data_IF_878916786161
#
_entry.id   IF_878916786161
#
_cell.length_a   1.000
_cell.length_b   1.000
_cell.length_c   1.000
_cell.angle_alpha   90.00
_cell.angle_beta   90.00
_cell.angle_gamma   90.00
#
_symmetry.space_group_name_H-M   'P 1'
#
loop_
_entity.id
_entity.type
_entity.pdbx_description
1 polymer ?
#
# COMPACT_ATOMS: atom_id res chain seq x y z
N UNK A 1 -12.88 -52.59 -18.62
CA UNK A 1 -11.76 -51.91 -17.91
C UNK A 1 -10.91 -51.35 -18.11
N UNK A 2 -10.27 -50.86 -19.73
CA UNK A 2 -9.28 -50.35 -20.32
C UNK A 2 -9.74 -48.65 -20.50
N UNK A 3 -10.70 -47.92 -20.78
CA UNK A 3 -11.15 -47.02 -21.22
C UNK A 3 -11.57 -45.65 -20.47
N UNK A 4 -10.94 -45.94 -19.01
CA UNK A 4 -11.37 -44.73 -17.88
C UNK A 4 -9.90 -44.38 -17.51
N UNK A 5 -9.32 -44.60 -17.83
CA UNK A 5 -7.74 -44.38 -17.12
C UNK A 5 -7.17 -42.77 -18.09
N UNK A 6 -7.45 -43.26 -19.44
CA UNK A 6 -6.83 -41.86 -20.34
C UNK A 6 -7.38 -40.61 -20.32
N UNK A 7 -8.93 -40.47 -19.74
CA UNK A 7 -9.15 -38.92 -19.05
C UNK A 7 -8.62 -38.43 -17.81
N UNK A 8 -8.45 -39.03 -17.74
CA UNK A 8 -8.39 -38.48 -15.75
C UNK A 8 -6.51 -38.40 -16.10
N UNK A 9 -5.24 -39.03 -16.87
CA UNK A 9 -3.97 -38.73 -17.01
C UNK A 9 -4.49 -37.30 -17.73
N UNK A 10 -5.00 -37.08 -18.76
CA UNK A 10 -5.03 -35.66 -19.60
C UNK A 10 -5.09 -34.86 -19.18
N UNK A 11 -6.54 -35.05 -17.70
CA UNK A 11 -6.72 -33.82 -17.02
C UNK A 11 -5.49 -33.69 -15.99
N UNK A 12 -4.75 -34.68 -15.51
CA UNK A 12 -3.85 -34.35 -14.05
C UNK A 12 -2.02 -33.53 -14.64
N UNK A 13 -2.48 -33.81 -16.44
CA UNK A 13 -1.11 -33.43 -17.57
C UNK A 13 -1.62 -32.39 -17.94
N UNK A 14 -2.89 -31.81 -17.97
CA UNK A 14 -3.19 -30.25 -18.33
C UNK A 14 -3.21 -29.17 -16.39
N UNK A 15 -3.40 -29.98 -15.30
CA UNK A 15 -3.30 -29.28 -14.20
C UNK A 15 -2.08 -29.49 -14.01
N UNK A 16 -1.13 -30.28 -14.36
CA UNK A 16 0.32 -29.57 -14.35
C UNK A 16 0.61 -28.72 -15.13
N UNK A 17 0.81 -28.82 -16.25
CA UNK A 17 1.28 -27.69 -17.33
C UNK A 17 0.77 -26.47 -17.04
N UNK A 18 -0.56 -26.26 -16.33
CA UNK A 18 -0.84 -24.95 -16.09
C UNK A 18 -0.06 -24.35 -14.70
N UNK A 19 0.42 -24.93 -13.99
CA UNK A 19 1.31 -25.14 -12.62
C UNK A 19 2.61 -24.85 -12.86
N UNK A 20 3.38 -24.88 -13.82
CA UNK A 20 4.54 -24.35 -15.03
C UNK A 20 5.15 -23.54 -15.51
N UNK A 21 3.64 -22.91 -15.82
CA UNK A 21 3.95 -21.50 -16.80
C UNK A 21 3.71 -20.02 -15.73
N UNK A 22 5.16 -19.94 -15.55
CA UNK A 22 6.22 -19.09 -14.66
C UNK A 22 5.33 -17.62 -15.32
N UNK A 23 4.38 -16.99 -15.59
CA UNK A 23 4.37 -15.88 -15.48
C UNK A 23 5.52 -14.88 -14.83
N UNK A 24 6.26 -14.00 -15.98
CA UNK A 24 7.41 -13.00 -15.41
C UNK A 24 6.46 -12.22 -14.96
N UNK A 25 7.21 -11.92 -13.19
CA UNK A 25 6.28 -11.16 -12.08
C UNK A 25 6.72 -9.59 -12.84
N UNK A 26 5.80 -8.98 -13.46
CA UNK A 26 5.88 -7.89 -14.14
C UNK A 26 5.55 -6.77 -12.93
N UNK A 27 6.88 -6.58 -12.48
CA UNK A 27 7.25 -5.11 -11.63
C UNK A 27 6.73 -4.17 -11.80
N UNK A 28 5.42 -3.91 -11.88
CA UNK A 28 4.76 -2.28 -12.50
C UNK A 28 3.90 -1.74 -11.13
N UNK A 29 4.63 -1.14 -10.52
CA UNK A 29 3.78 -0.23 -9.30
C UNK A 29 2.73 0.32 -9.31
N UNK A 30 2.08 0.16 -10.79
CA UNK A 30 0.85 0.83 -10.65
C UNK A 30 0.83 2.52 -10.24
N UNK A 31 1.41 3.01 -9.81
CA UNK A 31 1.82 4.72 -9.60
C UNK A 31 1.65 5.62 -10.72
N UNK A 32 2.44 5.13 -11.79
CA UNK A 32 2.05 6.21 -12.92
C UNK A 32 0.74 5.97 -13.57
N UNK A 33 0.27 5.48 -13.28
CA UNK A 33 -1.26 4.90 -13.88
C UNK A 33 -2.17 5.95 -13.13
N UNK A 34 -1.77 6.28 -11.96
CA UNK A 34 -2.62 7.28 -11.12
C UNK A 34 -2.61 8.66 -11.21
N UNK A 35 -3.71 9.80 -11.47
CA UNK A 35 -3.71 10.54 -12.07
C UNK A 35 -2.61 11.86 -11.79
N UNK A 36 -1.99 12.16 -12.00
CA UNK A 36 -0.83 13.24 -11.43
C UNK A 36 -1.13 13.86 -10.31
N UNK A 37 -2.38 15.12 -10.87
CA UNK A 37 -2.95 15.82 -9.73
C UNK A 37 -3.14 15.28 -8.69
N UNK A 38 -3.77 13.83 -8.46
CA UNK A 38 -3.71 13.17 -7.51
C UNK A 38 -2.76 13.20 -6.49
N UNK A 39 -1.56 12.43 -7.08
CA UNK A 39 -0.71 12.78 -6.60
C UNK A 39 0.37 13.58 -6.25
N UNK A 40 -0.08 14.77 -6.64
CA UNK A 40 0.74 15.84 -6.35
C UNK A 40 0.03 16.65 -4.90
N UNK A 41 -1.20 16.65 -5.11
CA UNK A 41 -2.10 17.18 -4.05
C UNK A 41 -2.96 16.71 -2.65
N UNK A 42 -2.37 15.34 -2.39
CA UNK A 42 -3.03 14.68 -1.50
C UNK A 42 -1.77 14.29 -0.29
N UNK A 43 -1.50 13.59 -0.48
CA UNK A 43 -0.19 12.85 0.54
C UNK A 43 1.38 13.41 0.28
N UNK A 44 1.87 14.35 0.69
CA UNK A 44 3.18 14.94 0.00
C UNK A 44 4.42 14.27 0.98
N UNK A 45 4.97 13.63 0.77
CA UNK A 45 5.72 12.74 1.51
C UNK A 45 7.32 13.48 1.56
N UNK A 46 7.62 13.32 2.34
CA UNK A 46 9.12 13.79 2.75
C UNK A 46 10.17 12.98 3.50
N UNK A 47 11.56 13.72 3.82
CA UNK A 47 12.30 13.21 4.60
C UNK A 47 12.39 10.91 4.65
N UNK A 48 11.74 10.59 3.67
CA UNK A 48 11.38 9.43 3.88
C UNK A 48 12.98 8.31 3.51
N UNK A 49 13.26 7.51 4.48
CA UNK A 49 14.61 6.54 4.54
C UNK A 49 13.98 5.20 5.12
N UNK A 50 15.17 4.56 4.23
CA UNK A 50 15.10 2.86 4.47
C UNK A 50 16.25 2.65 5.32
N UNK A 51 16.43 2.03 6.57
CA UNK A 51 17.47 1.63 7.22
C UNK A 51 18.45 0.62 6.43
N UNK A 52 17.94 -0.08 6.00
CA UNK A 52 19.13 -0.83 4.91
C UNK A 52 18.19 -0.92 3.75
N UNK A 53 18.91 -1.51 2.74
CA UNK A 53 18.47 -1.72 1.26
C UNK A 53 18.98 -3.70 1.20
N UNK A 54 19.89 -4.00 1.78
CA UNK A 54 20.27 -4.91 1.22
C UNK A 54 20.30 -6.00 2.84
N UNK A 55 19.49 -6.87 3.22
CA UNK A 55 19.21 -7.95 4.13
C UNK A 55 18.95 -9.34 4.15
N UNK A 56 18.93 -10.03 5.03
CA UNK A 56 18.52 -11.75 5.06
C UNK A 56 17.16 -12.08 5.02
N UNK A 57 16.45 -13.13 5.31
CA UNK A 57 15.34 -13.90 5.91
C UNK A 57 15.45 -13.36 7.34
N UNK A 58 14.02 -13.10 7.75
CA UNK A 58 14.10 -13.20 9.38
C UNK A 58 15.08 -11.66 9.50
N UNK A 59 15.69 -11.08 9.43
CA UNK A 59 16.37 -9.40 9.07
C UNK A 59 14.52 -8.80 9.41
N UNK A 60 15.23 -7.44 9.89
CA UNK A 60 14.59 -6.30 10.41
C UNK A 60 14.74 -4.94 9.49
N UNK A 61 14.43 -4.58 8.87
CA UNK A 61 14.53 -3.11 7.98
C UNK A 61 13.35 -2.66 8.41
N UNK A 62 13.46 -0.88 8.51
CA UNK A 62 12.91 -0.01 8.75
C UNK A 62 12.35 0.68 7.91
N UNK A 63 11.17 1.34 7.21
CA UNK A 63 11.16 3.07 6.74
C UNK A 63 10.52 3.55 7.51
N UNK A 64 11.33 5.13 7.57
CA UNK A 64 10.58 5.71 8.07
C UNK A 64 10.58 7.19 7.34
N UNK A 65 9.52 8.50 7.88
CA UNK A 65 9.94 9.62 7.07
C UNK A 65 8.13 10.51 7.84
N UNK A 66 8.19 11.27 6.92
CA UNK A 66 7.09 12.65 7.34
C UNK A 66 6.86 12.31 6.34
N UNK A 67 5.43 13.00 6.24
CA UNK A 67 4.31 13.28 4.94
C UNK A 67 3.61 14.56 5.55
N UNK A 68 3.10 15.44 4.77
CA UNK A 68 2.22 16.48 4.62
C UNK A 68 0.83 16.47 4.03
N UNK A 69 -0.33 16.65 4.48
CA UNK A 69 -1.52 16.23 3.94
C UNK A 69 -2.00 17.70 3.40
N UNK A 70 -1.96 17.67 1.74
CA UNK A 70 -2.19 19.08 1.68
C UNK A 70 -3.71 19.57 2.20
N UNK A 71 -3.59 20.78 2.08
CA UNK A 71 -4.78 21.78 2.28
C UNK A 71 -5.39 22.28 1.44
N UNK A 72 -5.06 22.05 0.06
CA UNK A 72 -5.77 22.36 -1.24
C UNK A 72 -6.47 20.89 -1.74
N UNK A 73 -6.80 20.06 -0.99
CA UNK A 73 -7.28 18.33 -0.90
C UNK A 73 -8.13 18.90 -2.69
N UNK A 74 -7.50 17.84 -3.52
CA UNK A 74 -8.35 17.73 -4.60
C UNK A 74 -10.22 17.63 -4.69
N UNK A 75 -11.45 17.97 -4.69
CA UNK A 75 -12.56 17.62 -4.47
C UNK A 75 -13.07 16.90 -5.05
N UNK A 76 -12.79 16.19 -6.42
CA UNK A 76 -13.02 14.39 -6.38
C UNK A 76 -12.17 13.79 -5.60
N UNK A 77 -11.75 13.36 -5.04
CA UNK A 77 -10.52 12.81 -3.63
C UNK A 77 -11.43 12.61 -2.55
N UNK A 78 -12.23 12.07 -2.24
CA UNK A 78 -12.83 12.05 -1.10
C UNK A 78 -11.60 12.04 0.18
N UNK A 79 -12.00 13.13 1.09
CA UNK A 79 -11.87 13.51 2.78
C UNK A 79 -10.87 12.19 3.05
N UNK A 80 -9.28 12.68 3.57
CA UNK A 80 -8.62 11.26 4.62
C UNK A 80 -9.13 11.08 5.85
N UNK A 81 -10.26 10.87 6.13
CA UNK A 81 -11.02 10.66 6.98
C UNK A 81 -11.19 9.40 7.68
N UNK A 82 -11.09 8.04 6.68
CA UNK A 82 -10.42 7.06 6.69
C UNK A 82 -9.33 6.57 6.22
N UNK A 83 -7.96 6.23 6.43
CA UNK A 83 -6.76 6.16 5.88
C UNK A 83 -6.02 4.96 6.72
N UNK A 84 -5.59 4.28 5.35
CA UNK A 84 -4.78 3.19 5.69
C UNK A 84 -2.78 2.87 5.52
N UNK A 85 -2.35 3.41 6.12
CA UNK A 85 -0.61 3.34 5.81
C UNK A 85 -0.45 1.79 5.60
N UNK A 86 0.08 1.53 4.22
CA UNK A 86 0.60 0.07 3.82
C UNK A 86 1.93 0.01 2.98
N UNK A 87 2.04 -1.04 3.00
CA UNK A 87 3.69 -1.05 1.96
C UNK A 87 3.39 -2.05 0.96
N UNK A 88 3.63 -1.65 -0.21
CA UNK A 88 3.67 -1.98 -1.35
C UNK A 88 4.52 -3.00 -1.62
N UNK A 89 3.97 -4.48 -1.88
CA UNK A 89 4.67 -5.53 -1.86
C UNK A 89 4.18 -6.64 -2.50
N UNK A 90 4.55 -7.35 -3.83
CA UNK A 90 4.38 -8.75 -4.79
C UNK A 90 3.69 -9.47 -3.81
N UNK A 91 2.84 -9.77 -3.10
CA UNK A 91 3.01 -10.78 -1.67
C UNK A 91 3.44 -10.27 -0.78
N UNK A 92 3.26 -11.20 0.55
CA UNK A 92 4.53 -11.27 1.79
C UNK A 92 5.36 -11.32 1.61
N UNK A 93 6.13 -10.69 0.42
CA UNK A 93 8.19 -11.51 0.55
C UNK A 93 8.64 -10.15 1.71
N UNK A 94 7.91 -9.23 2.63
CA UNK A 94 8.11 -8.86 3.83
C UNK A 94 6.66 -8.71 4.52
N UNK A 95 6.99 -9.37 5.77
CA UNK A 95 5.79 -9.25 7.23
C UNK A 95 6.15 -7.72 7.34
N UNK A 96 5.13 -7.40 7.76
CA UNK A 96 4.82 -6.02 8.60
C UNK A 96 5.02 -6.17 10.38
N UNK A 97 6.05 -6.41 11.14
CA UNK A 97 6.16 -6.65 12.79
C UNK A 97 5.31 -5.39 13.56
N UNK A 98 5.84 -3.92 13.12
CA UNK A 98 4.93 -2.92 13.79
C UNK A 98 5.25 -1.77 12.86
N UNK A 99 4.28 -0.71 13.32
CA UNK A 99 3.71 0.53 12.59
C UNK A 99 3.24 1.60 13.54
N UNK A 100 4.08 2.64 12.84
CA UNK A 100 3.75 4.04 14.26
C UNK A 100 3.66 5.43 13.42
N UNK A 101 2.47 5.95 13.96
CA UNK A 101 2.13 7.57 13.72
C UNK A 101 2.71 8.16 14.55
N UNK A 102 3.75 9.10 14.31
CA UNK A 102 3.80 10.47 15.50
C UNK A 102 4.39 9.43 16.94
N UNK A 103 5.25 8.07 16.63
CA UNK A 103 5.60 7.79 17.55
C UNK A 103 4.59 6.76 18.61
N UNK A 104 3.61 6.47 18.32
CA UNK A 104 2.26 6.07 18.81
C UNK A 104 2.05 4.51 17.83
N UNK A 105 2.11 3.09 18.58
CA UNK A 105 1.78 2.05 17.96
C UNK A 105 0.48 1.93 17.18
N UNK A 106 0.18 1.90 16.21
CA UNK A 106 -1.05 1.77 15.75
C UNK A 106 -1.45 0.65 14.45
N UNK A 107 -2.38 -0.22 14.45
CA UNK A 107 -2.66 -1.10 13.32
C UNK A 107 -3.77 -1.13 12.31
N UNK A 108 -5.15 -0.33 13.01
CA UNK A 108 -6.02 -0.09 11.85
C UNK A 108 -6.26 1.14 11.12
N UNK A 109 -7.11 2.02 10.81
CA UNK A 109 -7.54 2.88 10.07
C UNK A 109 -7.31 4.01 11.00
N UNK A 110 -6.81 5.01 10.23
CA UNK A 110 -6.72 6.19 10.60
C UNK A 110 -7.34 7.70 10.06
N UNK A 111 -8.08 8.36 10.89
CA UNK A 111 -8.16 9.64 10.46
C UNK A 111 -7.30 10.63 10.01
N UNK A 112 -6.70 11.29 8.92
CA UNK A 112 -5.94 12.21 8.72
C UNK A 112 -6.69 13.79 8.77
N UNK A 113 -5.38 14.79 8.98
CA UNK A 113 -6.44 16.17 8.49
C UNK A 113 -5.42 16.71 7.67
N UNK A 114 -6.52 17.40 6.67
CA UNK A 114 -5.55 18.62 5.81
C UNK A 114 -5.28 19.57 5.92
N UNK A 115 -4.19 19.89 5.86
CA UNK A 115 -2.69 20.67 6.38
C UNK A 115 -1.95 19.88 7.69
N UNK A 116 -2.37 19.46 8.27
CA UNK A 116 -1.66 18.19 9.18
C UNK A 116 -0.14 17.46 8.58
N UNK A 117 0.78 17.65 9.34
CA UNK A 117 1.94 17.07 9.68
C UNK A 117 2.29 15.52 10.43
N UNK A 118 2.66 14.83 10.07
CA UNK A 118 2.95 13.35 10.28
C UNK A 118 4.42 12.51 10.46
N UNK A 119 4.47 11.89 11.58
CA UNK A 119 5.71 11.12 11.37
C UNK A 119 5.03 9.64 11.14
N UNK A 120 5.90 9.21 10.61
CA UNK A 120 5.58 7.71 10.44
C UNK A 120 7.01 6.81 10.22
N UNK A 121 6.30 5.65 10.98
CA UNK A 121 7.83 4.44 11.29
C UNK A 121 6.73 2.95 10.86
N UNK A 122 7.26 2.14 9.85
CA UNK A 122 6.93 0.84 9.50
C UNK A 122 8.37 0.05 10.08
N UNK A 123 7.98 -1.22 11.09
CA UNK A 123 9.38 -2.22 10.42
C UNK A 123 9.04 -3.13 9.84
N UNK A 124 9.84 -4.20 9.06
CA UNK A 124 9.26 -5.51 8.16
C UNK A 124 10.32 -6.53 8.47
N UNK A 125 10.04 -7.17 8.28
CA UNK A 125 10.81 -8.52 8.58
C UNK A 125 11.27 -9.10 7.11
N UNK A 126 12.62 -9.78 7.08
CA UNK A 126 12.25 -10.12 5.25
C UNK A 126 11.91 -11.99 5.55
N UNK A 127 10.90 -11.91 4.42
CA UNK A 127 10.38 -13.31 4.54
C UNK A 127 11.12 -14.34 3.15
N UNK A 128 10.62 -13.85 1.87
CA UNK A 128 10.99 -14.52 0.50
C UNK A 128 12.66 -13.83 -0.05
N UNK A 129 13.47 -14.63 -0.16
CA UNK A 129 14.25 -13.61 -0.97
C UNK A 129 14.49 -13.64 -2.33
N UNK A 130 14.96 -12.46 -3.02
CA UNK A 130 14.63 -12.04 -3.72
C UNK A 130 15.31 -10.08 -4.38
N UNK A 131 14.55 -9.72 -5.43
CA UNK A 131 14.81 -8.36 -5.65
C UNK A 131 13.60 -7.17 -5.84
N UNK A 132 13.43 -6.52 -4.52
CA UNK A 132 11.36 -5.92 -4.92
C UNK A 132 11.72 -4.47 -4.52
N UNK A 133 11.07 -3.77 -5.66
CA UNK A 133 10.70 -2.25 -5.47
C UNK A 133 9.79 -2.23 -4.87
N UNK A 134 10.04 -1.65 -3.30
CA UNK A 134 8.90 -1.30 -1.87
C UNK A 134 8.08 0.09 -1.83
N UNK A 135 7.54 0.39 -2.13
CA UNK A 135 6.99 2.05 -1.48
C UNK A 135 6.05 1.83 -0.20
N UNK A 136 6.26 2.93 0.60
CA UNK A 136 4.86 3.14 1.78
C UNK A 136 4.07 3.79 0.91
N UNK A 137 2.82 3.84 1.10
CA UNK A 137 1.82 4.22 0.50
C UNK A 137 0.43 4.21 1.83
N UNK A 138 -0.53 5.30 1.03
CA UNK A 138 -1.75 5.24 1.84
C UNK A 138 -2.52 4.41 0.97
N UNK A 139 -3.64 4.07 1.69
CA UNK A 139 -5.00 3.88 1.01
C UNK A 139 -6.20 4.58 1.44
N UNK A 140 -6.36 5.81 0.86
CA UNK A 140 -7.34 6.23 1.18
C UNK A 140 -8.67 5.84 0.57
N UNK A 141 -9.81 5.39 1.57
CA UNK A 141 -11.26 4.75 1.44
C UNK A 141 -11.79 6.02 0.65
N UNK A 142 -12.69 4.87 -0.24
CA UNK A 142 -13.22 5.33 -1.56
C UNK A 142 -12.63 5.81 -2.36
N UNK A 143 -11.00 5.99 -2.26
CA UNK A 143 -10.65 6.71 -3.97
C UNK A 143 -9.34 5.66 -3.95
N UNK A 144 -8.49 4.81 -3.00
CA UNK A 144 -7.64 3.92 -3.32
C UNK A 144 -6.43 4.66 -3.18
N UNK A 145 -5.11 4.26 -3.96
CA UNK A 145 -3.58 4.29 -3.32
C UNK A 145 -3.06 5.22 -3.49
N UNK A 146 -2.18 6.17 -2.82
CA UNK A 146 -1.27 6.96 -2.88
C UNK A 146 0.13 6.95 -2.79
N UNK A 147 0.70 6.75 -3.19
CA UNK A 147 2.04 5.66 -3.54
C UNK A 147 2.74 6.78 -2.65
N UNK A 148 3.96 6.59 -1.97
CA UNK A 148 5.40 7.37 -1.28
C UNK A 148 6.41 6.95 -2.53
N UNK A 149 7.41 7.36 -2.16
CA UNK A 149 8.44 6.90 -2.88
C UNK A 149 8.91 5.90 -2.73
N UNK A 150 9.49 4.72 -3.65
CA UNK A 150 9.99 3.49 -3.58
C UNK A 150 11.31 3.33 -3.14
N UNK A 151 11.71 2.02 -3.17
CA UNK A 151 13.36 2.09 -2.74
C UNK A 151 12.98 0.20 -3.78
N UNK A 152 14.59 0.24 -4.39
CA UNK A 152 14.92 -1.22 -4.52
C UNK A 152 15.65 -2.25 -3.13
N UNK A 153 14.97 -3.02 -2.63
CA UNK A 153 15.52 -3.73 -1.22
C UNK A 153 15.68 -5.61 -2.26
N UNK A 154 17.08 -5.68 -1.45
CA UNK A 154 17.76 -7.02 -1.77
C UNK A 154 17.50 -7.88 -0.76
N UNK A 155 16.85 -8.80 -0.69
CA UNK A 155 16.37 -9.88 0.42
C UNK A 155 17.15 -11.24 0.02
N UNK A 156 18.06 -11.76 1.18
CA UNK A 156 18.88 -12.68 0.67
C UNK A 156 18.50 -13.77 1.72
N UNK A 157 19.31 -15.12 2.01
CA UNK A 157 19.00 -16.18 2.79
C UNK A 157 18.13 -17.52 1.93
N UNK A 158 18.13 -18.18 2.64
CA UNK A 158 16.39 -19.62 1.87
C UNK A 158 14.96 -19.11 2.74
N UNK A 159 14.13 -19.27 2.20
CA UNK A 159 12.31 -18.95 2.54
C UNK A 159 12.18 -20.09 3.45
N UNK A 160 12.64 -21.22 3.57
CA UNK A 160 12.71 -22.31 4.96
C UNK A 160 12.91 -21.84 6.07
N UNK A 161 13.93 -20.84 6.24
CA UNK A 161 14.28 -20.71 7.49
C UNK A 161 13.80 -19.50 8.34
N UNK A 162 12.47 -18.76 7.33
CA UNK A 162 11.70 -17.73 7.75
C UNK A 162 10.60 -18.44 9.31
N UNK A 163 11.29 -17.41 10.40
CA UNK A 163 9.74 -17.59 11.21
C UNK A 163 9.12 -16.56 12.18
N UNK A 164 8.03 -16.67 12.50
CA UNK A 164 7.47 -15.57 12.89
C UNK A 164 6.81 -15.74 14.03
N UNK A 165 7.98 -15.81 14.98
CA UNK A 165 7.15 -16.34 16.75
C UNK A 165 6.45 -14.69 17.37
N UNK A 166 5.69 -15.10 17.73
CA UNK A 166 4.49 -14.62 18.55
C UNK A 166 4.27 -14.82 19.86
N UNK A 167 4.42 -14.00 20.79
CA UNK A 167 4.06 -14.08 22.35
C UNK A 167 2.69 -14.16 22.49
N UNK A 168 1.51 -15.15 22.85
CA UNK A 168 0.33 -15.09 22.93
C UNK A 168 -0.17 -14.62 24.48
N UNK A 169 -1.39 -14.07 24.64
CA UNK A 169 -1.72 -13.20 26.28
C UNK A 169 -1.51 -14.25 27.37
N UNK A 170 -1.37 -15.36 27.07
CA UNK A 170 -1.12 -16.65 27.58
C UNK A 170 0.33 -16.91 27.85
N UNK A 171 0.87 -16.37 27.50
CA UNK A 171 2.51 -16.86 27.29
C UNK A 171 3.09 -17.35 26.17
N UNK A 172 2.21 -18.22 25.42
CA UNK A 172 2.27 -19.70 24.63
C UNK A 172 3.30 -18.76 23.53
N UNK A 173 4.49 -19.19 23.06
CA UNK A 173 4.81 -19.09 21.53
C UNK A 173 4.49 -20.00 20.76
N UNK A 174 4.22 -18.89 19.50
CA UNK A 174 3.52 -19.62 18.29
C UNK A 174 4.05 -18.82 17.49
N UNK A 175 4.38 -20.16 16.27
CA UNK A 175 4.89 -19.72 14.72
C UNK A 175 3.88 -18.74 14.24
N UNK A 176 3.57 -18.12 13.85
CA UNK A 176 2.61 -17.33 12.91
C UNK A 176 2.77 -17.34 11.69
N UNK A 177 3.90 -18.29 10.97
CA UNK A 177 3.99 -18.95 9.62
C UNK A 177 2.73 -19.99 9.33
N UNK A 178 3.14 -20.88 10.46
CA UNK A 178 2.62 -22.26 10.50
C UNK A 178 1.49 -22.53 11.05
N UNK A 179 1.15 -22.18 12.00
CA UNK A 179 0.20 -21.81 13.30
C UNK A 179 -1.41 -21.95 12.80
N UNK A 180 -1.71 -22.69 13.46
CA UNK A 180 -3.33 -23.55 12.96
C UNK A 180 -3.37 -24.18 11.06
N UNK A 181 -2.57 -24.13 10.82
CA UNK A 181 -2.63 -24.29 9.37
C UNK A 181 -2.90 -25.82 9.48
N UNK A 182 -2.33 -26.65 9.92
CA UNK A 182 -2.39 -28.13 9.68
C UNK A 182 -3.82 -28.03 10.09
N UNK A 183 -4.71 -27.47 11.36
CA UNK A 183 -5.79 -27.87 11.58
C UNK A 183 -6.87 -27.54 11.20
N UNK A 184 -6.74 -26.15 10.33
CA UNK A 184 -7.58 -25.92 9.60
C UNK A 184 -7.57 -26.74 8.17
N UNK A 185 -6.67 -27.17 7.54
CA UNK A 185 -6.58 -28.13 6.49
C UNK A 185 -7.15 -29.02 7.06
N UNK A 186 -7.39 -30.07 8.24
CA UNK A 186 -7.48 -31.26 8.68
C UNK A 186 -9.11 -30.95 8.55
N UNK A 187 -9.67 -29.96 9.43
CA UNK A 187 -11.11 -30.02 9.75
C UNK A 187 -11.93 -30.06 8.46
N UNK A 188 -11.24 -28.91 7.26
CA UNK A 188 -11.91 -28.96 6.11
C UNK A 188 -11.61 -29.86 5.08
N UNK A 189 -10.88 -30.36 5.33
CA UNK A 189 -10.98 -32.28 4.32
C UNK A 189 -11.73 -33.08 4.86
N UNK A 190 -11.92 -33.00 6.43
CA UNK A 190 -12.84 -34.16 7.26
C UNK A 190 -14.54 -33.86 6.91
N UNK A 191 -14.41 -32.87 6.81
CA UNK A 191 -16.00 -31.85 6.28
C UNK A 191 -15.92 -32.66 5.17
N UNK A 192 -15.16 -31.92 3.99
CA UNK A 192 -15.19 -32.54 2.74
C UNK A 192 -15.77 -33.82 2.42
N UNK A 193 -15.06 -34.66 3.13
CA UNK A 193 -14.94 -36.51 3.01
C UNK A 193 -16.56 -36.80 3.17
N UNK A 194 -16.65 -35.92 4.04
CA UNK A 194 -18.48 -36.64 5.03
C UNK A 194 -19.14 -35.98 4.13
N UNK A 195 -19.70 -34.69 3.30
CA UNK A 195 -20.48 -34.35 1.97
C UNK A 195 -20.21 -35.02 0.91
N UNK A 196 -18.49 -35.64 0.44
CA UNK A 196 -18.52 -36.36 -0.30
C UNK A 196 -19.22 -37.85 -0.12
N UNK A 197 -19.22 -38.39 0.81
CA UNK A 197 -19.64 -39.54 1.12
C UNK A 197 -21.18 -39.62 1.40
N UNK A 198 -21.57 -38.48 1.54
CA UNK A 198 -23.07 -38.50 1.54
C UNK A 198 -24.00 -37.97 -0.04
N UNK A 199 -22.95 -37.28 -0.97
CA UNK A 199 -22.88 -37.10 -2.20
C UNK A 199 -22.55 -38.70 -2.86
N UNK A 200 -22.31 -39.49 -2.42
CA UNK A 200 -21.70 -40.71 -3.58
C UNK A 200 -22.75 -41.85 -2.64
N UNK A 201 -23.66 -41.56 -1.74
CA UNK A 201 -24.44 -42.31 -1.32
C UNK A 201 -25.32 -42.44 -1.86
N UNK A 202 -25.94 -40.92 -2.56
CA UNK A 202 -27.13 -40.65 -3.23
C UNK A 202 -26.84 -40.81 -5.25
N UNK A 203 -25.19 -40.60 -5.55
CA UNK A 203 -24.96 -40.82 -7.09
C UNK A 203 -24.84 -42.34 -6.74
N UNK A 204 -24.72 -43.05 -6.27
CA UNK A 204 -24.20 -44.87 -6.73
C UNK A 204 -25.38 -45.36 -7.19
N UNK A 205 -26.66 -44.53 -7.04
CA UNK A 205 -28.09 -44.91 -7.78
C UNK A 205 -28.61 -43.95 -8.96
N UNK A 206 -29.31 -44.19 -10.22
CA UNK A 206 -29.58 -42.97 -10.93
C UNK A 206 -30.20 -42.48 -10.19
N UNK A 207 -29.89 -40.81 -10.16
CA UNK A 207 -30.28 -39.63 -10.14
C UNK A 207 -31.35 -38.77 -10.77
N UNK A 208 -30.76 -38.82 -11.96
CA UNK A 208 -31.74 -37.52 -12.78
C UNK A 208 -32.84 -38.01 -13.32
N UNK A 209 -32.93 -38.39 -14.54
CA UNK A 209 -33.80 -39.23 -15.78
C UNK A 209 -34.45 -40.02 -14.74
N UNK A 210 -34.10 -41.05 -14.16
CA UNK A 210 -35.00 -42.61 -13.24
C UNK A 210 -35.56 -41.85 -12.32
N UNK A 211 -35.24 -40.87 -11.11
CA UNK A 211 -36.26 -39.97 -10.60
C UNK A 211 -37.47 -39.78 -10.97
N UNK A 212 -37.07 -38.80 -11.95
CA UNK A 212 -37.86 -38.18 -12.42
C UNK A 212 -39.71 -39.19 -13.18
N UNK A 213 -39.26 -40.44 -13.90
CA UNK A 213 -40.05 -40.74 -14.37
C UNK A 213 -40.55 -41.50 -13.80
N UNK A 214 -39.86 -42.22 -11.97
CA UNK A 214 -40.79 -42.49 -11.28
C UNK A 214 -41.69 -41.62 -10.53
N UNK A 215 -41.05 -40.42 -10.12
CA UNK A 215 -42.00 -38.90 -9.79
C UNK A 215 -43.50 -39.28 -10.55
N UNK A 216 -42.89 -39.09 -12.33
CA UNK A 216 -44.39 -38.80 -13.06
C UNK A 216 -45.09 -39.97 -12.74
N UNK A 217 -44.39 -41.08 -12.33
CA UNK A 217 -45.23 -42.09 -12.55
C UNK A 217 -45.98 -42.52 -11.36
N UNK A 218 -46.28 -41.60 -10.49
CA UNK A 218 -46.45 -41.45 -8.78
C UNK A 218 -46.07 -42.31 -7.61
N UNK A 219 -45.01 -43.19 -8.19
CA UNK A 219 -43.93 -43.99 -7.58
C UNK A 219 -42.78 -43.37 -6.58
N UNK A 220 -43.41 -42.08 -5.68
CA UNK A 220 -42.47 -41.02 -5.27
C UNK A 220 -42.18 -41.96 -3.75
N UNK A 221 -42.75 -42.54 -2.93
CA UNK A 221 -42.45 -43.82 -1.95
C UNK A 221 -41.32 -44.66 -2.68
N UNK A 222 -41.51 -44.73 -3.53
CA UNK A 222 -39.94 -45.98 -3.75
C UNK A 222 -38.50 -45.39 -4.11
N UNK A 223 -38.42 -43.59 -4.37
CA UNK A 223 -37.30 -43.37 -4.28
C UNK A 223 -36.17 -43.01 -3.40
N UNK A 224 -37.02 -43.27 -2.01
CA UNK A 224 -36.64 -42.99 -0.73
C UNK A 224 -36.76 -44.25 0.53
N UNK A 225 -35.36 -45.61 0.18
CA UNK A 225 -35.66 -46.53 0.95
C UNK A 225 -35.76 -46.08 2.61
N UNK A 226 -36.44 -46.88 3.52
CA UNK A 226 -36.27 -47.08 4.93
C UNK A 226 -34.38 -47.09 5.37
N UNK A 227 -33.84 -47.49 4.04
CA UNK A 227 -32.04 -47.57 4.45
C UNK A 227 -32.07 -46.06 4.26
N UNK A 228 -32.56 -45.26 3.65
CA UNK A 228 -32.11 -44.11 2.93
C UNK A 228 -32.55 -42.77 4.12
N UNK A 229 -33.91 -42.69 4.61
CA UNK A 229 -34.32 -42.57 5.89
C UNK A 229 -33.45 -42.91 7.32
N UNK A 230 -32.99 -43.92 7.55
CA UNK A 230 -32.15 -44.48 8.77
C UNK A 230 -30.83 -43.75 8.50
N UNK A 231 -30.29 -43.30 7.51
CA UNK A 231 -28.78 -43.22 7.38
C UNK A 231 -29.01 -41.53 7.26
N UNK A 232 -30.14 -40.77 6.58
CA UNK A 232 -30.63 -40.07 7.03
C UNK A 232 -30.72 -39.41 8.37
N UNK A 233 -31.40 -39.75 9.18
CA UNK A 233 -31.48 -39.90 10.81
C UNK A 233 -30.63 -39.81 11.13
N UNK A 234 -29.19 -40.91 11.31
CA UNK A 234 -27.91 -40.56 11.70
C UNK A 234 -27.26 -39.70 11.42
N UNK A 235 -27.25 -38.98 10.18
CA UNK A 235 -26.55 -38.09 9.87
C UNK A 235 -27.51 -36.58 10.45
N UNK A 236 -28.49 -36.45 10.28
CA UNK A 236 -29.21 -35.61 10.98
C UNK A 236 -29.22 -35.71 12.99
N UNK A 237 -29.41 -36.57 13.40
CA UNK A 237 -28.49 -36.25 14.86
C UNK A 237 -26.89 -36.49 15.04
N UNK A 238 -26.07 -37.11 14.12
CA UNK A 238 -24.56 -37.40 14.22
C UNK A 238 -24.36 -35.71 13.93
N UNK A 239 -24.04 -35.53 13.00
CA UNK A 239 -23.53 -34.51 12.67
C UNK A 239 -23.72 -32.59 13.90
N UNK A 240 -24.85 -32.70 14.28
CA UNK A 240 -25.14 -31.60 15.32
C UNK A 240 -24.31 -32.46 16.76
N UNK A 241 -24.17 -33.42 16.67
CA UNK A 241 -23.64 -33.89 18.18
C UNK A 241 -21.93 -34.09 17.94
N UNK A 242 -22.03 -34.07 16.76
CA UNK A 242 -20.42 -34.39 16.82
C UNK A 242 -19.90 -32.69 16.41
N UNK A 243 -20.72 -31.65 16.17
CA UNK A 243 -20.12 -30.56 16.09
C UNK A 243 -20.12 -29.99 17.62
N UNK A 244 -21.15 -30.01 18.42
CA UNK A 244 -21.80 -29.65 19.70
C UNK A 244 -20.69 -30.08 20.48
N UNK A 245 -19.72 -31.47 20.29
CA UNK A 245 -18.69 -31.96 21.20
C UNK A 245 -17.91 -31.34 20.87
N UNK A 246 -17.38 -31.11 19.51
CA UNK A 246 -16.18 -30.77 19.16
C UNK A 246 -15.90 -28.95 19.62
N UNK A 247 -17.02 -28.45 19.37
CA UNK A 247 -16.93 -27.02 19.93
C UNK A 247 -16.84 -27.01 21.32
N UNK A 248 -17.39 -28.11 22.05
CA UNK A 248 -17.00 -27.96 23.85
C UNK A 248 -15.25 -28.28 23.70
N UNK A 249 -15.37 -29.39 23.03
CA UNK A 249 -13.31 -29.51 23.09
C UNK A 249 -12.61 -28.39 22.77
N UNK A 250 -12.90 -27.69 21.88
CA UNK A 250 -12.28 -26.39 21.29
C UNK A 250 -12.31 -25.11 22.01
N UNK A 251 -13.24 -24.58 22.45
CA UNK A 251 -13.90 -23.80 23.71
C UNK A 251 -13.39 -24.73 24.95
N UNK A 252 -12.71 -25.36 25.27
CA UNK A 252 -12.30 -25.91 26.42
C UNK A 252 -10.40 -25.46 26.14
N UNK A 253 -10.42 -25.82 25.11
CA UNK A 253 -8.79 -25.89 24.68
C UNK A 253 -8.57 -24.25 24.34
N UNK A 254 -8.88 -23.39 23.88
CA UNK A 254 -8.98 -21.79 23.70
C UNK A 254 -9.99 -21.03 24.67
N UNK A 255 -9.83 -21.14 25.89
CA UNK A 255 -10.77 -20.42 26.52
C UNK A 255 -10.79 -18.96 26.32
N UNK A 256 -9.69 -18.23 26.37
CA UNK A 256 -9.65 -16.60 26.57
C UNK A 256 -9.44 -16.16 24.80
N UNK A 257 -10.39 -16.62 23.92
CA UNK A 257 -10.45 -16.07 22.40
C UNK A 257 -11.30 -14.80 22.65
N UNK A 258 -10.60 -13.70 22.26
CA UNK A 258 -11.26 -12.53 21.77
C UNK A 258 -11.32 -12.31 20.61
N UNK A 259 -12.12 -11.41 20.54
CA UNK A 259 -12.95 -11.20 18.92
C UNK A 259 -11.81 -10.00 17.99
N UNK A 260 -12.28 -10.10 16.84
CA UNK A 260 -11.33 -9.36 15.96
C UNK A 260 -11.23 -7.60 16.55
N UNK A 261 -9.72 -7.63 16.99
CA UNK A 261 -9.92 -5.72 16.97
C UNK A 261 -9.98 -4.79 16.12
N UNK A 262 -10.92 -3.82 16.04
CA UNK A 262 -11.27 -3.20 14.74
C UNK A 262 -11.44 -2.14 15.20
N UNK A 263 -11.28 -0.74 14.56
CA UNK A 263 -11.77 0.10 14.52
C UNK A 263 -11.32 1.71 13.51
N UNK A 264 -11.27 2.86 14.15
CA UNK A 264 -11.05 4.00 13.68
C UNK A 264 -10.26 4.95 14.59
N UNK A 265 -9.43 4.53 14.58
CA UNK A 265 -8.01 5.66 15.13
C UNK A 265 -8.11 7.18 15.00
N UNK A 266 -7.67 8.14 15.86
CA UNK A 266 -7.78 9.51 15.59
C UNK A 266 -6.64 9.63 16.44
N UNK A 267 -5.17 9.71 15.45
CA UNK A 267 -4.29 10.12 15.90
C UNK A 267 -3.65 11.57 15.43
N UNK A 268 -3.66 12.75 16.24
CA UNK A 268 -3.58 14.45 16.22
C UNK A 268 -2.50 14.74 15.04
N UNK A 269 -2.43 15.88 14.10
CA UNK A 269 -1.40 15.83 13.47
C UNK A 269 -0.03 16.74 14.73
N UNK A 270 1.16 16.72 14.17
CA UNK A 270 2.33 17.28 15.18
C UNK A 270 2.36 18.18 14.56
N UNK A 271 2.48 19.69 15.02
CA UNK A 271 2.90 20.67 15.26
C UNK A 271 3.60 21.37 14.18
N UNK A 272 2.63 22.34 12.88
CA UNK A 272 3.28 22.40 11.40
C UNK A 272 4.67 22.81 11.01
N UNK A 273 5.34 21.31 10.88
CA UNK A 273 6.25 22.09 10.06
C UNK A 273 6.82 22.50 8.68
N UNK A 274 5.00 22.42 7.73
CA UNK A 274 4.85 22.59 6.62
C UNK A 274 3.99 23.75 6.81
N UNK A 275 4.30 24.75 5.99
CA UNK A 275 3.75 26.04 6.34
C UNK A 275 3.42 26.82 7.42
N UNK A 276 4.46 26.58 8.43
CA UNK A 276 4.42 27.13 10.04
C UNK A 276 4.59 28.35 9.59
N UNK A 277 4.39 29.32 8.99
CA UNK A 277 4.08 30.66 8.85
C UNK A 277 5.42 32.26 9.03
N UNK A 278 6.77 30.87 9.35
CA UNK A 278 8.08 31.03 9.54
C UNK A 278 8.82 32.51 8.21
N UNK A 279 8.31 31.19 6.82
CA UNK A 279 8.55 31.42 5.55
C UNK A 279 7.35 31.14 5.01
N UNK A 280 6.37 32.11 3.93
CA UNK A 280 5.41 31.92 3.84
C UNK A 280 5.53 31.86 1.91
N UNK A 281 4.94 30.95 1.02
CA UNK A 281 5.32 30.80 -0.02
C UNK A 281 3.87 30.99 -0.73
N UNK A 282 3.34 31.94 -1.80
CA UNK A 282 2.67 31.93 -2.14
C UNK A 282 2.40 31.77 -3.80
N UNK A 283 2.12 30.65 -4.42
CA UNK A 283 2.16 30.64 -5.77
C UNK A 283 1.14 31.58 -6.70
N UNK A 284 1.92 32.59 -7.36
CA UNK A 284 1.09 33.24 -8.08
C UNK A 284 0.82 32.86 -9.61
N UNK A 285 1.99 31.78 -10.19
CA UNK A 285 1.60 31.61 -11.26
C UNK A 285 2.00 30.26 -11.51
N UNK A 286 1.67 29.43 -12.39
CA UNK A 286 2.17 27.83 -12.62
C UNK A 286 1.72 27.75 -14.72
N UNK A 287 2.80 27.47 -15.21
CA UNK A 287 3.05 27.25 -16.57
C UNK A 287 3.35 25.74 -16.36
N UNK A 288 2.92 24.76 -16.99
CA UNK A 288 3.53 23.90 -18.32
C UNK A 288 4.16 24.01 -19.55
N UNK A 289 5.41 24.10 -19.78
CA UNK A 289 5.80 24.33 -21.54
C UNK A 289 5.92 22.76 -22.13
N UNK A 290 5.21 22.33 -22.85
CA UNK A 290 4.84 20.87 -23.35
C UNK A 290 6.01 20.86 -24.14
N UNK A 291 6.38 21.91 -25.24
CA UNK A 291 7.92 22.07 -26.14
C UNK A 291 8.71 21.79 -25.21
N UNK A 292 9.27 22.35 -24.13
CA UNK A 292 10.84 22.90 -23.51
C UNK A 292 10.59 21.47 -22.25
N UNK A 293 9.53 20.45 -22.10
CA UNK A 293 8.83 19.73 -20.98
C UNK A 293 10.01 20.49 -19.56
N UNK A 294 9.06 21.60 -19.88
CA UNK A 294 9.49 22.63 -17.77
C UNK A 294 8.01 23.11 -17.46
N UNK A 295 8.49 22.60 -15.81
CA UNK A 295 7.18 23.63 -15.32
C UNK A 295 8.00 25.26 -15.11
N UNK A 296 7.07 25.92 -15.16
CA UNK A 296 7.42 27.58 -14.66
C UNK A 296 6.66 28.00 -13.72
N UNK A 297 7.44 28.09 -12.11
CA UNK A 297 6.14 28.54 -11.36
C UNK A 297 6.82 29.86 -11.17
N UNK A 298 6.04 30.84 -10.96
CA UNK A 298 6.16 31.96 -10.15
C UNK A 298 5.56 31.73 -8.79
N UNK A 299 6.40 32.22 -7.80
CA UNK A 299 6.08 32.22 -6.59
C UNK A 299 6.58 33.71 -5.63
N UNK A 300 5.66 34.17 -4.88
CA UNK A 300 6.22 35.29 -3.41
C UNK A 300 6.47 34.48 -2.32
N UNK A 301 7.48 34.96 -2.05
CA UNK A 301 8.51 34.58 -0.91
C UNK A 301 8.45 35.26 0.16
N UNK A 302 7.54 35.38 1.39
CA UNK A 302 7.50 36.38 1.96
C UNK A 302 8.92 35.89 3.36
N UNK A 303 9.79 35.98 3.70
CA UNK A 303 10.85 35.62 4.85
C UNK A 303 10.48 36.46 5.54
N UNK A 304 9.62 35.97 6.99
CA UNK A 304 9.76 36.43 8.32
C UNK A 304 10.82 35.36 9.66
N UNK A 305 11.75 34.82 8.75
CA UNK A 305 12.78 34.45 9.72
C UNK A 305 13.97 35.49 10.06
N UNK A 306 14.61 35.14 10.85
CA UNK A 306 15.47 35.94 11.57
C UNK A 306 17.06 35.97 10.53
N UNK A 307 16.94 35.32 9.73
CA UNK A 307 18.13 34.76 8.65
C UNK A 307 17.84 34.56 7.14
N UNK A 308 19.11 35.24 5.81
CA UNK A 308 18.50 34.71 4.72
C UNK A 308 18.17 33.36 4.53
N UNK A 309 17.17 33.71 3.20
CA UNK A 309 16.85 32.17 2.84
C UNK A 309 17.01 31.72 1.29
N UNK A 310 17.50 30.80 1.01
CA UNK A 310 17.17 29.95 -0.81
C UNK A 310 16.80 29.46 -0.56
N UNK A 311 15.79 29.10 -1.71
CA UNK A 311 15.32 28.03 -2.56
C UNK A 311 15.87 26.79 -2.84
N UNK A 312 15.65 25.29 -2.09
CA UNK A 312 16.91 24.77 -2.61
C UNK A 312 16.20 23.34 -3.08
N UNK A 313 15.10 23.06 -3.41
CA UNK A 313 14.46 21.83 -3.79
C UNK A 313 12.98 22.64 -3.84
N UNK A 314 11.96 21.63 -5.13
CA UNK A 314 11.09 21.19 -5.31
C UNK A 314 10.98 20.19 -5.29
N UNK A 315 9.88 19.47 -4.07
CA UNK A 315 9.47 18.04 -4.57
C UNK A 315 7.80 17.61 -4.87
N UNK A 316 7.29 17.01 -5.74
CA UNK A 316 6.07 16.43 -6.05
C UNK A 316 6.21 15.24 -6.67
N UNK A 317 5.06 14.84 -6.38
CA UNK A 317 4.73 13.00 -6.95
C UNK A 317 6.01 12.18 -6.41
N UNK A 318 6.92 12.30 -5.33
CA UNK A 318 7.82 11.93 -4.85
C UNK A 318 9.20 12.16 -5.56
N UNK A 319 8.76 12.57 -6.77
CA UNK A 319 10.38 13.37 -7.29
C UNK A 319 10.96 14.67 -7.02
N UNK A 320 11.83 14.94 -6.34
CA UNK A 320 13.00 15.78 -6.13
C UNK A 320 14.03 16.93 -7.17
N UNK A 321 13.42 17.39 -6.77
CA UNK A 321 14.40 18.87 -8.15
C UNK A 321 15.01 19.67 -7.35
N UNK A 322 16.27 19.49 -7.61
CA UNK A 322 17.22 20.42 -6.43
C UNK A 322 17.80 21.33 -6.99
N UNK A 323 17.98 22.32 -6.54
CA UNK A 323 18.98 23.57 -6.93
C UNK A 323 20.21 23.29 -7.52
N UNK A 324 20.70 23.23 -8.53
CA UNK A 324 22.55 22.60 -8.59
C UNK A 324 23.45 23.68 -7.94
N UNK A 325 22.85 25.34 -7.46
CA UNK A 325 23.88 26.62 -7.19
C UNK A 325 24.00 26.29 -5.77
N UNK A 326 23.06 25.58 -5.33
CA UNK A 326 23.22 25.23 -3.56
C UNK A 326 24.08 23.98 -3.49
N UNK A 327 25.31 24.03 -3.36
CA UNK A 327 26.16 23.04 -3.28
C UNK A 327 26.08 22.38 -1.45
N UNK A 328 25.39 23.19 -1.14
CA UNK A 328 24.97 22.49 0.36
C UNK A 328 24.09 21.60 0.44
N UNK A 329 22.45 21.11 -0.15
CA UNK A 329 21.95 20.66 -0.20
C UNK A 329 21.84 19.55 -1.53
N UNK A 330 22.28 18.22 0.22
CA UNK A 330 23.82 17.29 -0.36
C UNK A 330 23.12 16.69 -1.87
N UNK A 331 23.82 16.57 -2.78
CA UNK A 331 23.47 15.47 -4.25
C UNK A 331 23.30 14.24 -3.57
N UNK A 332 22.22 13.68 -3.62
CA UNK A 332 22.14 12.48 -3.28
C UNK A 332 22.53 11.60 -4.40
N UNK A 333 23.39 11.10 -4.55
CA UNK A 333 24.35 10.24 -6.04
C UNK A 333 23.13 9.31 -5.65
N UNK A 334 22.35 8.68 -7.32
CA UNK A 334 21.93 7.18 -7.58
C UNK A 334 21.18 6.81 -7.08
N UNK A 335 19.68 7.82 -6.59
CA UNK A 335 18.66 7.64 -6.54
C UNK A 335 17.78 8.32 -8.10
N UNK A 336 16.95 7.16 -8.74
CA UNK A 336 16.42 7.51 -9.82
C UNK A 336 14.88 8.48 -9.74
N UNK A 337 14.80 8.91 -8.33
CA UNK A 337 13.59 9.74 -7.83
C UNK A 337 14.40 11.60 -7.54
N UNK A 338 15.66 11.61 -7.75
CA UNK A 338 16.12 12.64 -7.52
C UNK A 338 16.99 13.50 -8.90
N UNK A 339 16.40 14.94 -9.56
CA UNK A 339 17.12 15.82 -10.30
C UNK A 339 17.75 16.51 -9.13
N UNK A 340 19.28 16.16 -9.47
CA UNK A 340 20.15 17.08 -8.74
C UNK A 340 20.29 18.47 -9.23
N UNK A 341 20.12 18.65 -10.83
CA UNK A 341 20.34 19.80 -11.34
C UNK A 341 18.85 20.45 -11.99
N UNK A 342 17.65 20.02 -11.59
CA UNK A 342 16.23 19.91 -12.17
C UNK A 342 15.73 21.30 -11.70
N UNK A 343 16.38 22.12 -10.78
CA UNK A 343 15.15 23.73 -10.19
C UNK A 343 16.54 24.29 -10.97
N UNK A 344 16.19 25.36 -11.25
CA UNK A 344 17.39 26.88 -11.91
C UNK A 344 15.74 28.00 -11.34
N UNK A 345 16.42 28.99 -10.69
CA UNK A 345 15.90 30.25 -10.42
C UNK A 345 16.60 31.54 -11.25
N UNK A 346 15.23 32.34 -11.69
CA UNK A 346 15.66 33.97 -12.44
C UNK A 346 16.42 34.70 -11.69
N UNK A 347 16.10 34.42 -9.88
CA UNK A 347 17.38 34.86 -9.25
C UNK A 347 17.78 34.02 -7.78
N UNK A 348 18.86 33.76 -7.88
CA UNK A 348 19.41 32.90 -6.52
C UNK A 348 19.76 33.64 -5.67
N UNK A 349 19.92 34.84 -5.66
CA UNK A 349 20.34 35.77 -3.99
C UNK A 349 19.73 35.08 -2.78
N UNK A 350 20.02 35.21 -1.77
CA UNK A 350 19.41 35.27 -0.48
C UNK A 350 18.41 36.06 -0.52
N UNK A 351 17.37 35.54 0.23
CA UNK A 351 16.04 36.43 0.16
C UNK A 351 16.09 36.92 1.84
N UNK A 352 16.09 38.23 1.73
CA UNK A 352 16.36 38.56 3.18
C UNK A 352 15.77 38.63 4.16
N UNK A 353 15.73 38.51 5.31
CA UNK A 353 14.97 38.63 7.02
C UNK A 353 14.08 40.04 6.81
N UNK A 354 12.52 39.65 6.80
CA UNK A 354 11.67 40.89 6.25
C UNK A 354 11.18 40.85 4.94
N UNK A 355 12.17 40.44 4.38
CA UNK A 355 11.62 40.88 2.49
C UNK A 355 10.48 39.41 1.89
N UNK A 356 10.01 40.69 1.14
CA UNK A 356 9.25 39.72 0.45
C UNK A 356 9.32 39.85 -1.03
N UNK A 357 9.75 38.55 -1.83
CA UNK A 357 10.34 38.39 -3.39
C UNK A 357 9.25 37.81 -3.88
N UNK A 358 9.39 38.14 -5.68
CA UNK A 358 8.77 37.62 -6.58
C UNK A 358 10.07 36.45 -7.02
N UNK A 359 10.07 35.21 -7.27
CA UNK A 359 11.01 34.67 -7.57
C UNK A 359 10.23 33.68 -8.43
N UNK A 360 10.89 33.24 -10.21
CA UNK A 360 10.46 31.86 -10.96
C UNK A 360 11.26 31.10 -10.85
N UNK A 361 11.08 30.25 -10.83
CA UNK A 361 11.07 28.72 -10.47
C UNK A 361 10.92 27.72 -12.09
N UNK A 362 12.02 27.74 -12.52
CA UNK A 362 12.19 26.28 -13.92
C UNK A 362 12.56 25.27 -12.91
N UNK A 363 11.38 24.08 -13.31
CA UNK A 363 11.40 22.70 -12.84
C UNK A 363 12.08 21.38 -14.49
N UNK A 364 13.06 21.54 -14.69
CA UNK A 364 13.06 20.13 -16.10
C UNK A 364 13.94 19.62 -15.91
N UNK A 365 13.57 18.38 -15.30
CA UNK A 365 14.01 17.06 -15.86
C UNK A 365 13.27 16.38 -16.17
N UNK A 366 14.35 15.13 -17.34
CA UNK A 366 13.37 13.46 -17.88
C UNK A 366 12.42 13.13 -16.86
N UNK A 367 12.55 13.47 -15.76
CA UNK A 367 11.99 12.67 -14.50
C UNK A 367 10.23 13.51 -14.53
N UNK A 368 10.03 14.17 -15.15
CA UNK A 368 8.49 14.44 -14.86
C UNK A 368 7.69 13.75 -16.00
N UNK A 369 8.38 13.39 -17.02
CA UNK A 369 7.87 13.02 -18.42
C UNK A 369 7.97 11.16 -17.67
N UNK A 370 9.08 10.70 -17.34
CA UNK A 370 9.13 9.23 -16.77
C UNK A 370 7.91 8.83 -15.86
N UNK A 371 7.65 9.83 -14.92
CA UNK A 371 6.97 9.61 -13.83
C UNK A 371 5.32 9.77 -14.02
N UNK A 372 5.33 10.58 -15.51
CA UNK A 372 4.01 10.46 -16.82
C UNK A 372 3.37 11.65 -15.92
N UNK A 373 4.23 12.90 -15.42
CA UNK A 373 3.68 14.25 -14.70
C UNK A 373 2.67 15.43 -15.75
N UNK A 374 3.39 15.07 -16.78
CA UNK A 374 2.96 15.58 -18.37
C UNK A 374 1.89 15.24 -18.25
N UNK A 375 0.96 14.14 -17.91
CA UNK A 375 -0.39 13.26 -18.05
C UNK A 375 -1.35 14.89 -17.52
N UNK A 376 -1.07 15.86 -16.25
CA UNK A 376 -1.34 16.70 -15.58
C UNK A 376 -2.66 17.59 -16.61
N UNK A 377 -1.71 17.59 -17.96
CA UNK A 377 -2.47 18.31 -19.29
C UNK A 377 -4.16 17.78 -19.62
N UNK A 378 -3.94 16.58 -19.56
CA UNK A 378 -5.19 15.18 -19.78
C UNK A 378 -6.21 15.36 -18.90
N UNK A 379 -5.82 15.67 -17.40
CA UNK A 379 -6.52 16.16 -16.17
C UNK A 379 -7.80 16.06 -16.59
N UNK A 380 -8.98 16.12 -15.32
CA UNK A 380 -10.03 16.69 -15.31
C UNK A 380 -9.50 17.97 -14.43
N UNK A 381 -8.52 17.95 -13.42
CA UNK A 381 -7.65 19.36 -12.52
C UNK A 381 -7.01 19.25 -12.93
N UNK A 382 -6.13 20.23 -14.03
CA UNK A 382 -5.39 20.40 -14.31
C UNK A 382 -4.50 21.42 -13.02
N UNK A 383 -4.34 20.97 -11.90
CA UNK A 383 -2.99 21.71 -10.47
C UNK A 383 -2.15 21.10 -10.15
N UNK A 384 -1.41 21.55 -10.26
CA UNK A 384 -0.10 20.70 -9.51
C UNK A 384 -0.18 21.16 -7.88
N UNK A 385 0.62 20.48 -7.48
CA UNK A 385 1.12 20.38 -6.11
C UNK A 385 2.52 19.85 -5.53
N UNK A 386 2.80 20.12 -4.65
CA UNK A 386 3.88 20.32 -3.93
C UNK A 386 4.39 20.44 -2.76
N UNK A 387 5.77 20.74 -2.36
CA UNK A 387 6.44 21.05 -1.15
C UNK A 387 7.89 21.57 -1.73
N UNK A 388 7.63 22.78 -1.38
CA UNK A 388 9.17 23.85 -1.77
C UNK A 388 9.83 23.91 -0.30
N UNK A 389 10.81 23.69 -0.46
CA UNK A 389 12.16 23.92 0.51
C UNK A 389 13.03 24.96 0.60
N UNK A 390 12.99 25.51 1.73
CA UNK A 390 14.14 26.98 1.60
C UNK A 390 15.17 26.70 2.77
N UNK A 391 16.25 26.97 2.51
CA UNK A 391 17.03 26.86 3.81
C UNK A 391 17.86 28.25 4.28
N UNK A 392 18.18 28.06 5.44
CA UNK A 392 19.55 29.26 6.27
C UNK A 392 19.87 29.36 5.48
N UNK A 393 20.75 30.28 4.94
CA UNK A 393 22.70 30.44 4.87
C UNK A 393 23.03 30.24 6.09
N UNK A 394 22.61 30.63 6.91
CA UNK A 394 23.73 30.48 8.45
C UNK A 394 23.50 29.18 8.90
N UNK A 395 22.41 28.87 9.50
CA UNK A 395 22.27 27.66 10.20
C UNK A 395 21.61 26.62 9.61
N UNK A 396 21.74 26.39 8.51
CA UNK A 396 21.27 24.91 7.52
C UNK A 396 19.64 24.83 7.68
N UNK A 397 19.05 25.35 8.49
CA UNK A 397 17.56 25.16 8.96
C UNK A 397 16.81 25.08 7.73
N UNK A 398 15.82 24.35 7.38
CA UNK A 398 14.96 24.28 6.54
C UNK A 398 13.40 24.17 6.67
N UNK A 399 13.03 25.41 5.86
CA UNK A 399 11.77 25.93 6.26
C UNK A 399 11.07 24.83 4.70
N UNK A 400 9.62 25.04 4.96
CA UNK A 400 9.04 24.06 3.74
C UNK A 400 7.52 24.66 3.69
N UNK A 401 7.09 24.67 2.38
CA UNK A 401 6.03 25.43 2.12
C UNK A 401 5.36 24.55 1.47
N UNK A 402 3.62 24.09 1.41
CA UNK A 402 3.32 23.35 0.56
C UNK A 402 2.68 24.08 -0.30
N UNK A 403 2.68 24.35 -1.64
CA UNK A 403 2.50 24.76 -2.70
C UNK A 403 1.63 24.11 -3.93
N UNK A 404 0.35 25.10 -4.50
CA UNK A 404 -0.92 24.40 -4.91
C UNK A 404 -0.73 25.66 -6.00
N UNK A 405 -0.97 25.14 -7.39
CA UNK A 405 -1.78 25.96 -8.04
C UNK A 405 -2.09 25.79 -9.24
N UNK A 406 -3.18 26.42 -10.41
CA UNK A 406 -3.85 26.12 -11.50
C UNK A 406 -2.45 26.32 -12.78
N UNK A 407 -2.78 25.09 -13.54
CA UNK A 407 -1.30 25.22 -14.73
C UNK A 407 -1.95 25.49 -15.36
N UNK A 408 -1.33 26.06 -16.66
CA UNK A 408 -1.99 26.69 -17.69
C UNK A 408 -1.23 25.94 -18.66
N UNK A 409 -1.19 25.15 -19.63
CA UNK A 409 -0.27 24.29 -20.72
C UNK A 409 -0.24 25.26 -21.62
N UNK A 410 1.21 25.42 -21.69
CA UNK A 410 1.57 26.36 -22.92
C UNK A 410 2.34 25.65 -24.17
N UNK A 411 1.48 25.65 -25.24
CA UNK A 411 1.46 24.99 -26.82
C UNK A 411 2.34 25.37 -27.75
N UNK A 412 2.91 26.46 -27.68
CA UNK A 412 3.80 27.44 -28.56
C UNK A 412 4.05 26.43 -30.24
#
# INVERSE_FOLDING_TARGET
>A
MKSLFKPWMLALLFLNVLSVLSVPTAQAHGEKALEPFIRMRTIQWYDVQWSTQKFNVNDEVSVSGKFHVAEDWPVSVPKPEASFLNISTPGPVLIRTERYLNGKPWTNSVALEPGGDYDFKVVLKGRLPGRYHIHPFFNLKDAGQVMGPGVWLEIGGNPSDFTNTIKTINGELIDMESFGFANGVFWHLFWGLLAAAWLLWWVRRPLFISRYRMLDAGLEHELITDQDKLIAKAVLVGVPVLVLALNAVTANSYPDAIPLQAGLDRILPLPAKVNAGTVNVDTIKAEYNVAQRAMVLQVSVDNRSQGAVRIGEFSTSNVHFMNADLSAVGNVSGKDDVSNKGLSLDNNAPIEPGEQRTVTIEVRDAAWESEKLDGLIKDADSRLGGLLFLYDDVMGKRYISSISAAVIPKFN
#
